data_IF_399749914612
#
_entry.id   IF_399749914612
#
_cell.length_a   1.000
_cell.length_b   1.000
_cell.length_c   1.000
_cell.angle_alpha   90.00
_cell.angle_beta   90.00
_cell.angle_gamma   90.00
#
_symmetry.space_group_name_H-M   'P 1'
#
loop_
_entity.id
_entity.type
_entity.pdbx_description
1 polymer ?
#
# COMPACT_ATOMS: atom_id res chain seq x y z
N UNK A 1 -1.28 -0.97 -3.78
CA UNK A 1 -0.71 -0.94 -5.25
C UNK A 1 -1.22 -0.94 -6.19
N UNK A 2 -2.48 -1.91 -7.06
CA UNK A 2 -2.40 -1.52 -8.10
C UNK A 2 -3.44 -0.48 -8.65
N UNK A 3 -3.66 0.57 -7.67
CA UNK A 3 -4.27 2.12 -8.11
C UNK A 3 -3.25 2.83 -8.04
N UNK A 4 -2.23 2.05 -7.56
CA UNK A 4 -0.96 3.65 -8.00
C UNK A 4 -0.48 3.23 -9.60
N UNK A 5 -0.35 1.70 -10.02
CA UNK A 5 -0.05 1.77 -11.47
C UNK A 5 -1.56 1.74 -12.41
N UNK A 6 -2.66 2.10 -11.80
CA UNK A 6 -3.48 2.50 -12.60
C UNK A 6 -3.45 3.85 -13.06
N UNK A 7 -3.21 4.51 -12.22
CA UNK A 7 -2.97 6.27 -12.24
C UNK A 7 -1.14 6.22 -13.09
N UNK A 8 -0.75 5.44 -13.89
CA UNK A 8 0.37 5.79 -14.56
C UNK A 8 1.94 5.52 -13.69
N UNK A 9 2.52 5.02 -12.52
CA UNK A 9 3.35 4.31 -12.10
C UNK A 9 3.91 3.74 -13.00
N UNK A 10 5.43 3.25 -13.10
CA UNK A 10 6.17 2.63 -13.23
C UNK A 10 6.48 1.76 -12.40
N UNK A 11 6.01 1.81 -11.01
CA UNK A 11 6.02 0.84 -9.79
C UNK A 11 5.92 1.28 -8.50
N UNK A 12 5.68 0.68 -7.96
CA UNK A 12 5.31 0.78 -6.23
C UNK A 12 6.45 0.79 -5.38
N UNK A 13 7.02 1.08 -4.66
CA UNK A 13 7.78 1.31 -3.05
C UNK A 13 7.16 1.23 -1.98
N UNK A 14 7.21 -0.08 -1.62
CA UNK A 14 6.44 -0.62 -0.27
C UNK A 14 7.36 -0.90 0.79
N UNK A 15 7.86 -0.18 2.46
CA UNK A 15 8.48 -0.79 3.40
C UNK A 15 7.53 -1.29 4.21
N UNK A 16 6.98 -0.33 5.28
CA UNK A 16 6.46 -0.38 6.51
C UNK A 16 4.99 -0.90 6.04
N UNK A 17 4.07 -1.09 4.77
CA UNK A 17 3.12 -1.81 4.33
C UNK A 17 3.09 -3.59 4.47
N UNK A 18 4.40 -3.34 4.09
CA UNK A 18 4.69 -5.05 4.33
C UNK A 18 5.29 -5.98 5.98
N UNK A 19 6.42 -4.87 6.54
CA UNK A 19 7.21 -5.30 7.18
C UNK A 19 6.03 -5.19 8.90
N UNK A 20 5.27 -4.16 9.04
CA UNK A 20 4.58 -4.11 10.05
C UNK A 20 3.15 -4.67 9.56
N UNK A 21 3.15 -5.60 8.75
CA UNK A 21 2.03 -6.07 8.90
C UNK A 21 1.47 -7.70 9.72
N UNK A 22 0.57 -8.29 10.14
CA UNK A 22 0.85 -9.26 10.75
C UNK A 22 1.26 -10.18 9.68
N UNK A 23 1.43 -10.55 8.96
CA UNK A 23 1.95 -11.51 7.40
C UNK A 23 2.35 -11.27 6.57
N UNK A 24 4.33 -10.39 6.91
CA UNK A 24 4.75 -9.78 5.98
C UNK A 24 4.85 -11.04 4.45
N UNK A 25 5.14 -12.41 4.38
CA UNK A 25 5.71 -12.89 3.24
C UNK A 25 4.36 -12.82 2.76
N UNK A 26 2.86 -13.11 3.11
CA UNK A 26 1.85 -13.42 2.26
C UNK A 26 1.62 -11.87 1.63
N UNK A 27 1.93 -10.55 2.49
CA UNK A 27 1.33 -9.46 1.67
C UNK A 27 2.30 -8.89 0.95
N UNK A 28 3.78 -9.19 1.23
CA UNK A 28 4.65 -8.99 -0.03
C UNK A 28 4.48 -9.88 -1.34
N UNK A 29 3.73 -11.14 -1.26
CA UNK A 29 3.60 -11.52 -2.87
C UNK A 29 2.25 -10.84 -2.95
N UNK A 30 0.73 -11.09 -2.27
CA UNK A 30 0.36 -9.75 -2.57
C UNK A 30 -0.07 -8.57 -3.75
N UNK A 31 1.82 -7.57 -2.85
CA UNK A 31 1.34 -6.46 -3.34
C UNK A 31 2.52 -6.69 -5.04
N UNK A 32 3.21 -7.92 -5.01
CA UNK A 32 3.65 -8.11 -6.11
C UNK A 32 2.65 -8.63 -7.09
N UNK A 33 2.09 -9.56 -6.82
CA UNK A 33 1.15 -9.80 -7.92
C UNK A 33 -0.02 -8.88 -8.30
N UNK A 34 -0.63 -8.06 -7.15
CA UNK A 34 -1.34 -6.97 -7.50
C UNK A 34 -0.47 -5.85 -8.59
N UNK A 35 0.33 -5.42 -8.43
CA UNK A 35 1.56 -4.91 -9.03
C UNK A 35 1.63 -5.31 -10.59
N UNK A 36 1.70 -6.61 -10.79
CA UNK A 36 1.60 -7.47 -11.63
C UNK A 36 0.68 -7.04 -12.58
N UNK A 37 -0.44 -7.87 -11.92
CA UNK A 37 -2.02 -7.80 -12.68
C UNK A 37 -3.00 -6.56 -12.22
N UNK A 38 -2.39 -5.58 -11.98
CA UNK A 38 -3.03 -4.30 -11.74
C UNK A 38 -4.50 -4.20 -12.19
N UNK A 39 -4.61 -4.38 -13.63
CA UNK A 39 -6.05 -4.05 -14.08
C UNK A 39 -7.07 -5.35 -14.56
N UNK A 40 -6.51 -6.77 -13.85
CA UNK A 40 -7.77 -7.54 -13.93
C UNK A 40 -8.19 -7.88 -12.38
N UNK A 41 -9.54 -7.09 -12.36
CA UNK A 41 -10.08 -7.27 -10.86
C UNK A 41 -10.67 -8.34 -10.22
N UNK A 42 -10.09 -9.68 -11.22
CA UNK A 42 -10.38 -10.79 -10.64
C UNK A 42 -9.24 -11.39 -9.42
N UNK A 43 -8.07 -11.22 -10.02
CA UNK A 43 -7.25 -11.41 -9.40
C UNK A 43 -6.68 -10.13 -8.41
N UNK A 44 -7.00 -9.77 -8.31
CA UNK A 44 -7.13 -8.07 -7.00
C UNK A 44 -7.73 -8.79 -6.28
N UNK A 45 -8.87 -9.04 -6.74
CA UNK A 45 -9.91 -9.58 -5.16
C UNK A 45 -9.88 -11.07 -4.20
N UNK A 46 -8.48 -11.93 -5.25
CA UNK A 46 -8.28 -13.02 -4.74
C UNK A 46 -7.16 -12.82 -4.22
N UNK A 47 -5.96 -12.16 -4.43
CA UNK A 47 -4.95 -11.51 -3.53
C UNK A 47 -5.12 -10.99 -2.44
N UNK A 48 -6.32 -9.90 -2.67
CA UNK A 48 -6.39 -9.29 -1.50
C UNK A 48 -7.16 -9.86 -0.26
N UNK A 49 -7.38 -11.39 -0.26
CA UNK A 49 -8.05 -12.09 0.75
C UNK A 49 -6.89 -12.60 1.52
N UNK A 50 -7.62 -12.84 2.82
CA UNK A 50 -6.36 -13.51 4.09
C UNK A 50 -5.17 -13.15 4.48
N UNK A 51 -5.16 -11.62 4.17
CA UNK A 51 -3.81 -11.14 4.50
C UNK A 51 -3.39 -10.81 6.17
N UNK A 52 -4.29 -11.26 6.95
CA UNK A 52 -4.50 -10.62 7.91
C UNK A 52 -4.40 -9.10 8.22
N UNK A 53 -3.97 -8.26 9.51
CA UNK A 53 -4.26 -6.66 9.68
C UNK A 53 -3.48 -6.26 8.42
N UNK A 54 -3.62 -5.07 8.04
CA UNK A 54 -2.36 -4.46 7.43
C UNK A 54 -2.02 -3.17 8.41
N UNK A 55 -0.58 -3.26 8.40
CA UNK A 55 -0.06 -1.96 9.35
C UNK A 55 -1.30 -0.66 9.34
N UNK A 56 -0.47 0.13 11.02
CA UNK A 56 -1.93 0.87 11.24
C UNK A 56 -1.26 2.60 10.65
N UNK A 57 -2.37 3.26 9.91
CA UNK A 57 -1.92 4.11 9.60
C UNK A 57 -2.30 5.32 10.56
N UNK A 58 -1.29 6.34 10.25
CA UNK A 58 -1.22 7.92 11.91
C UNK A 58 -2.40 8.68 11.05
N UNK A 59 -3.12 9.29 11.87
CA UNK A 59 -3.79 10.43 11.33
C UNK A 59 -3.31 11.70 11.03
N UNK A 60 -3.66 12.55 10.32
CA UNK A 60 -2.70 13.74 9.81
C UNK A 60 -2.68 14.99 10.76
N UNK A 61 -3.61 14.77 12.20
CA UNK A 61 -3.47 15.58 12.74
C UNK A 61 -2.57 15.57 14.22
N UNK A 62 -2.31 13.71 13.60
CA UNK A 62 -0.70 13.00 15.14
C UNK A 62 0.45 13.01 14.24
N UNK A 63 0.67 13.74 12.91
CA UNK A 63 1.80 13.72 12.70
C UNK A 63 2.65 15.30 12.97
N UNK A 64 3.74 15.25 13.88
CA UNK A 64 4.05 16.27 14.02
C UNK A 64 4.43 17.01 12.81
N UNK A 65 4.16 18.76 12.93
CA UNK A 65 4.67 19.79 11.64
C UNK A 65 5.64 19.28 10.88
N UNK A 66 6.81 19.11 11.63
CA UNK A 66 8.61 18.78 11.12
C UNK A 66 8.32 17.64 10.40
N UNK A 67 7.50 16.78 10.61
CA UNK A 67 7.91 15.58 10.02
C UNK A 67 6.71 15.89 8.30
N UNK A 68 6.31 16.58 8.36
CA UNK A 68 5.13 16.39 7.30
C UNK A 68 5.49 16.76 5.75
N UNK A 69 5.01 16.51 4.98
CA UNK A 69 5.85 16.75 3.31
C UNK A 69 5.48 17.91 2.95
N UNK A 70 4.15 18.30 3.08
CA UNK A 70 4.04 19.32 2.80
C UNK A 70 2.77 19.83 3.48
N UNK A 71 2.99 21.32 3.87
CA UNK A 71 1.82 22.33 4.51
C UNK A 71 0.88 21.97 3.68
N UNK A 72 -0.66 21.91 3.39
CA UNK A 72 -1.35 22.94 2.75
C UNK A 72 -1.30 24.44 2.71
N UNK A 73 -1.29 24.51 1.54
CA UNK A 73 -1.22 26.24 1.48
C UNK A 73 -0.75 26.31 0.20
N UNK A 74 -1.23 26.95 -0.91
CA UNK A 74 -0.13 27.92 -2.00
C UNK A 74 -0.51 29.04 -0.64
#
# INVERSE_FOLDING_TARGET
>A
AALMMQLGADGVFVGSGIFKSDDPPARAKAIVAATTHYNDPKVLAEVSRDLGEAMQGLEIFAIPAAERMQERGW
#
